data_IF_418526591692
#
_entry.id   IF_418526591692
#
_cell.length_a   1.000
_cell.length_b   1.000
_cell.length_c   1.000
_cell.angle_alpha   90.00
_cell.angle_beta   90.00
_cell.angle_gamma   90.00
#
_symmetry.space_group_name_H-M   'P 1'
#
loop_
_entity.id
_entity.type
_entity.pdbx_description
1 polymer ?
#
# COMPACT_ATOMS: atom_id res chain seq x y z
N UNK A 1 7.23 -7.77 7.42
CA UNK A 1 6.89 -8.49 5.91
C UNK A 1 7.23 -7.80 5.04
N UNK A 2 7.84 -7.86 3.59
CA UNK A 2 8.65 -7.66 2.55
C UNK A 2 7.36 -7.79 1.52
N UNK A 3 6.34 -7.04 0.61
CA UNK A 3 5.87 -7.55 -0.60
C UNK A 3 6.15 -6.74 -1.95
N UNK A 4 7.14 -7.45 -2.46
CA UNK A 4 7.81 -6.58 -3.41
C UNK A 4 6.78 -6.30 -4.56
N UNK A 5 6.51 -5.27 -5.19
CA UNK A 5 6.26 -4.71 -6.80
C UNK A 5 4.56 -4.67 -6.26
N UNK A 6 4.58 -4.70 -4.88
CA UNK A 6 2.82 -4.51 -3.98
C UNK A 6 2.33 -3.18 -4.15
N UNK A 7 2.84 -2.01 -3.99
CA UNK A 7 2.42 -0.90 -3.99
C UNK A 7 1.74 -0.42 -4.80
N UNK A 8 0.08 -0.64 -4.88
CA UNK A 8 -0.93 0.27 -5.59
C UNK A 8 -0.80 1.58 -6.42
N UNK A 9 0.21 2.45 -5.72
CA UNK A 9 0.09 3.68 -6.17
C UNK A 9 1.70 3.88 -7.03
N UNK A 10 2.69 3.25 -7.02
CA UNK A 10 4.18 3.15 -7.19
C UNK A 10 4.50 2.20 -8.36
N UNK A 11 3.83 1.05 -8.34
CA UNK A 11 4.62 -0.53 -8.53
C UNK A 11 5.77 -0.95 -7.31
N UNK A 12 6.12 0.07 -6.36
CA UNK A 12 6.93 -0.31 -5.97
C UNK A 12 6.76 -1.07 -4.61
N UNK A 13 7.65 -1.30 -3.55
CA UNK A 13 7.41 -2.34 -2.47
C UNK A 13 7.41 -1.86 -0.90
N UNK A 14 6.46 -2.84 -0.67
CA UNK A 14 5.55 -2.39 0.61
C UNK A 14 6.34 -3.13 1.77
N UNK A 15 6.72 -2.45 2.75
CA UNK A 15 6.93 -3.40 4.31
C UNK A 15 5.60 -3.20 5.31
N UNK A 16 5.87 -4.11 5.97
CA UNK A 16 5.57 -3.80 7.96
C UNK A 16 6.31 -2.92 8.54
N UNK A 17 5.56 -1.93 9.09
CA UNK A 17 5.91 -0.74 9.69
C UNK A 17 4.90 -1.12 11.44
N UNK A 18 5.70 -0.56 12.27
CA UNK A 18 5.03 -0.28 13.69
C UNK A 18 5.57 1.40 14.14
N UNK A 19 4.60 1.88 14.91
CA UNK A 19 4.86 3.14 15.27
C UNK A 19 3.52 2.73 16.86
N UNK A 20 4.02 4.03 17.62
CA UNK A 20 2.91 4.50 19.12
C UNK A 20 1.84 3.73 18.42
N UNK A 21 0.63 3.96 17.07
CA UNK A 21 -0.32 3.36 16.77
C UNK A 21 -0.68 2.56 16.28
N UNK A 22 0.04 1.61 15.80
CA UNK A 22 -0.23 0.36 15.67
C UNK A 22 0.76 -0.24 14.63
N UNK A 23 0.22 -1.19 14.29
CA UNK A 23 1.01 -2.02 12.99
C UNK A 23 0.66 -0.83 11.52
N UNK A 24 0.89 -0.66 10.77
CA UNK A 24 0.57 -0.33 9.15
C UNK A 24 1.21 -0.71 7.83
N UNK A 25 1.19 -0.82 7.26
CA UNK A 25 1.65 -1.20 5.95
C UNK A 25 2.27 -0.11 4.94
N UNK A 26 3.44 0.23 4.54
CA UNK A 26 3.97 1.37 3.82
C UNK A 26 4.73 0.91 2.55
N UNK A 27 4.68 2.04 2.01
CA UNK A 27 5.82 1.87 0.59
C UNK A 27 6.85 2.54 0.69
N UNK A 28 8.69 1.29 0.63
CA UNK A 28 9.49 2.63 0.72
C UNK A 28 10.13 3.48 0.00
N UNK A 29 9.41 3.50 -1.35
CA UNK A 29 10.15 3.97 -2.55
C UNK A 29 9.19 5.51 -2.60
N UNK A 30 7.72 5.31 -2.31
CA UNK A 30 6.95 6.76 -2.35
C UNK A 30 5.71 7.20 -0.93
N UNK A 31 6.18 6.21 0.05
CA UNK A 31 6.04 6.81 1.20
C UNK A 31 4.46 6.62 1.43
N UNK A 32 3.47 5.74 0.61
CA UNK A 32 2.30 5.47 0.92
C UNK A 32 1.82 4.71 1.98
N UNK A 33 1.18 5.15 2.45
CA UNK A 33 0.67 4.09 4.27
C UNK A 33 -0.91 3.25 3.54
N UNK A 34 -1.20 2.45 3.24
CA UNK A 34 -1.81 1.72 3.17
C UNK A 34 -3.68 1.94 3.82
N UNK A 35 -4.27 1.79 3.30
CA UNK A 35 -5.80 1.80 3.87
C UNK A 35 -6.24 0.38 4.84
N UNK A 36 -6.96 0.57 5.74
CA UNK A 36 -6.80 -0.81 6.52
C UNK A 36 -7.91 -1.70 5.33
N UNK A 37 -8.37 -1.32 4.50
CA UNK A 37 -8.73 -2.54 3.13
C UNK A 37 -7.88 -3.04 2.37
N UNK A 38 -6.93 -1.93 2.37
CA UNK A 38 -5.74 -2.55 1.53
C UNK A 38 -4.99 -3.44 2.65
N UNK A 39 -4.43 -2.78 3.46
CA UNK A 39 -3.58 -4.05 4.64
C UNK A 39 -4.37 -5.01 4.43
N UNK A 40 -5.49 -5.18 5.01
CA UNK A 40 -6.12 -6.67 5.01
C UNK A 40 -6.47 -7.39 3.74
N UNK A 41 -6.87 -6.92 2.68
CA UNK A 41 -6.32 -7.53 1.15
C UNK A 41 -4.96 -8.17 0.88
N UNK A 42 -4.08 -7.10 1.40
CA UNK A 42 -2.71 -7.41 0.89
C UNK A 42 -2.37 -8.66 1.82
N UNK A 43 -2.80 -8.64 3.50
CA UNK A 43 -2.35 -9.70 4.23
C UNK A 43 -3.21 -11.20 4.18
N UNK A 44 -4.24 -11.13 3.55
CA UNK A 44 -5.23 -12.27 3.28
C UNK A 44 -4.93 -12.96 2.15
N UNK A 45 -4.74 -12.23 0.81
CA UNK A 45 -5.13 -12.72 -0.64
C UNK A 45 -3.39 -12.54 -1.05
N UNK A 46 -2.92 -11.53 -1.01
CA UNK A 46 -1.41 -11.06 -1.13
C UNK A 46 -0.61 -10.52 -2.82
N UNK A 47 -2.27 -9.76 -2.91
CA UNK A 47 -3.02 -8.89 -3.85
C UNK A 47 -3.43 -7.81 -3.64
N UNK A 48 -3.05 -7.03 -4.53
CA UNK A 48 -3.24 -5.56 -4.07
C UNK A 48 -4.26 -4.62 -5.35
N UNK A 49 -5.24 -4.66 -5.87
CA UNK A 49 -5.35 -3.90 -6.85
C UNK A 49 -5.28 -2.81 -7.23
N UNK A 50 -3.87 -2.55 -8.42
CA UNK A 50 -3.82 -1.42 -8.34
C UNK A 50 -4.73 0.16 -8.70
N UNK A 51 -4.86 0.80 -7.71
CA UNK A 51 -5.88 2.19 -8.02
C UNK A 51 -4.93 2.92 -9.75
N UNK A 52 -6.76 2.73 -10.63
CA UNK A 52 -5.94 3.22 -11.53
C UNK A 52 -5.81 4.71 -11.49
N UNK A 53 -4.62 5.14 -12.43
CA UNK A 53 -4.19 5.88 -12.85
C UNK A 53 -5.07 7.77 -13.10
N UNK A 54 -6.40 6.83 -13.72
CA UNK A 54 -7.56 7.74 -13.46
C UNK A 54 -8.00 8.04 -12.67
N UNK A 55 -8.50 7.96 -11.47
CA UNK A 55 -8.31 8.06 -9.86
C UNK A 55 -8.13 9.27 -9.68
N UNK A 56 -6.34 9.05 -9.89
CA UNK A 56 -5.93 10.40 -8.93
C UNK A 56 -6.02 11.69 -9.50
N UNK A 57 -6.63 11.96 -10.97
CA UNK A 57 -6.81 13.18 -11.54
C UNK A 57 -7.84 13.84 -11.35
N UNK A 58 -8.70 13.00 -10.54
CA UNK A 58 -10.10 13.98 -10.08
C UNK A 58 -9.89 14.89 -8.55
N UNK A 59 -8.63 14.78 -8.12
CA UNK A 59 -8.54 15.63 -6.94
C UNK A 59 -7.13 17.29 -6.92
N UNK A 60 -7.73 17.62 -8.50
CA UNK A 60 -7.20 18.92 -9.08
C UNK A 60 -8.06 20.17 -8.71
#
# INVERSE_FOLDING_TARGET
>A
MFWLKACPRCGGDLHDEQDFYGKYVACIQCGVVLSEEQEHALRTWGILEREPVSAMLKAA
#
